data_IF_600008935182
#
_entry.id   IF_600008935182
#
_cell.length_a   1.000
_cell.length_b   1.000
_cell.length_c   1.000
_cell.angle_alpha   90.00
_cell.angle_beta   90.00
_cell.angle_gamma   90.00
#
_symmetry.space_group_name_H-M   'P 1'
#
loop_
_entity.id
_entity.type
_entity.pdbx_description
1 polymer ?
#
# COMPACT_ATOMS: atom_id res chain seq x y z
N UNK A 1 10.23 -8.72 0.14
CA UNK A 1 9.63 -8.77 1.06
C UNK A 1 8.42 -9.24 1.59
N UNK A 2 7.58 -9.63 1.41
CA UNK A 2 6.58 -10.21 1.51
C UNK A 2 5.75 -9.54 2.65
N UNK A 3 4.59 -8.65 2.73
CA UNK A 3 4.14 -8.01 4.08
C UNK A 3 4.03 -8.49 4.78
N UNK A 4 4.46 -8.72 6.24
CA UNK A 4 4.19 -9.59 7.51
C UNK A 4 2.99 -9.11 7.79
N UNK A 5 3.06 -7.94 7.34
CA UNK A 5 1.36 -7.37 8.66
C UNK A 5 0.68 -6.74 7.21
N UNK A 6 -0.82 -6.68 7.05
CA UNK A 6 -1.56 -5.76 6.15
C UNK A 6 -2.53 -5.43 7.06
N UNK A 7 -3.40 -4.45 5.85
CA UNK A 7 -4.55 -3.48 6.62
C UNK A 7 -5.47 -3.93 5.98
N UNK A 8 -6.36 -4.69 7.21
CA UNK A 8 -7.88 -5.23 6.88
C UNK A 8 -8.79 -4.32 7.85
N UNK A 9 -9.79 -3.27 7.67
CA UNK A 9 -10.75 -2.91 8.20
C UNK A 9 -10.10 -1.87 9.35
N UNK A 10 -9.17 -1.43 8.78
CA UNK A 10 -8.25 -0.32 8.97
C UNK A 10 -7.50 -0.74 10.73
N UNK A 11 -7.15 -2.00 10.72
CA UNK A 11 -6.19 -2.56 11.74
C UNK A 11 -5.28 -3.27 11.05
N UNK A 12 -4.20 -3.46 11.56
CA UNK A 12 -2.58 -3.87 11.46
C UNK A 12 -3.19 -5.46 11.98
N UNK A 13 -2.92 -6.12 10.91
CA UNK A 13 -3.27 -7.63 10.73
C UNK A 13 -2.13 -8.57 10.37
N UNK A 14 -1.71 -9.95 11.20
CA UNK A 14 -1.03 -10.85 9.98
C UNK A 14 -2.16 -11.99 10.69
N UNK A 15 -1.22 -13.18 10.17
CA UNK A 15 -2.39 -14.31 9.86
C UNK A 15 -1.36 -15.69 10.39
N UNK A 16 -2.03 -16.99 10.54
CA UNK A 16 -1.88 -18.06 10.85
C UNK A 16 -0.09 -18.65 10.24
N UNK A 17 -0.77 -18.90 8.77
CA UNK A 17 0.15 -19.27 7.67
C UNK A 17 1.02 -18.51 7.82
N UNK A 18 1.24 -17.05 7.86
CA UNK A 18 2.26 -16.06 7.83
C UNK A 18 3.43 -16.49 8.93
N UNK A 19 2.41 -16.55 10.30
CA UNK A 19 3.56 -17.25 11.26
C UNK A 19 4.07 -18.43 11.45
N UNK A 20 3.16 -19.88 10.84
CA UNK A 20 3.69 -20.93 10.51
C UNK A 20 5.48 -20.76 9.67
N UNK A 21 5.40 -20.18 8.84
CA UNK A 21 6.22 -19.91 7.53
C UNK A 21 7.31 -19.65 8.43
N UNK A 22 6.87 -18.21 9.11
CA UNK A 22 8.44 -17.18 9.88
C UNK A 22 9.15 -18.11 10.59
N UNK A 23 8.37 -18.93 11.74
CA UNK A 23 8.96 -19.27 12.74
C UNK A 23 9.32 -21.13 12.51
N UNK A 24 8.89 -21.51 11.02
CA UNK A 24 9.68 -22.70 10.23
C UNK A 24 8.55 -23.97 11.55
N UNK A 25 7.12 -23.56 11.81
CA UNK A 25 6.42 -24.30 12.43
C UNK A 25 5.27 -25.23 11.35
N UNK A 26 4.99 -25.97 11.32
CA UNK A 26 4.02 -26.65 11.14
C UNK A 26 2.55 -25.79 11.19
N UNK A 27 1.42 -25.81 10.49
CA UNK A 27 0.27 -24.79 10.22
C UNK A 27 -0.37 -25.12 11.45
N UNK A 28 -0.51 -26.73 11.13
CA UNK A 28 -1.63 -27.02 12.88
C UNK A 28 -1.18 -27.04 14.07
N UNK A 29 -0.22 -26.75 14.12
CA UNK A 29 0.71 -26.88 15.43
C UNK A 29 0.49 -25.29 16.01
N UNK A 30 0.84 -24.38 14.78
CA UNK A 30 0.02 -22.79 15.16
C UNK A 30 -1.35 -23.00 15.72
N UNK A 31 -2.01 -23.53 14.72
CA UNK A 31 -3.82 -23.44 14.89
C UNK A 31 -3.76 -23.92 16.42
N UNK A 32 -3.10 -25.16 16.97
CA UNK A 32 -3.45 -26.08 18.35
C UNK A 32 -2.89 -24.79 19.55
N UNK A 33 -1.91 -23.83 18.97
CA UNK A 33 -1.54 -22.99 20.14
C UNK A 33 -2.51 -21.35 20.07
N UNK A 34 -3.06 -21.40 18.60
CA UNK A 34 -4.06 -20.46 19.11
C UNK A 34 -5.29 -20.94 19.09
N UNK A 35 -5.57 -21.94 19.49
CA UNK A 35 -6.86 -22.75 20.00
C UNK A 35 -6.74 -23.24 21.50
N UNK A 36 -5.87 -23.45 21.97
CA UNK A 36 -4.79 -23.82 23.71
C UNK A 36 -5.10 -22.12 24.21
N UNK A 37 -4.76 -20.86 23.60
CA UNK A 37 -4.89 -19.97 23.94
C UNK A 37 -6.03 -19.32 24.14
N UNK A 38 -7.07 -19.66 23.33
CA UNK A 38 -8.97 -19.14 23.41
C UNK A 38 -9.32 -19.58 24.23
N UNK A 39 -8.92 -20.88 24.43
CA UNK A 39 -9.38 -21.83 25.53
C UNK A 39 -8.82 -21.46 27.02
N UNK A 40 -7.94 -20.39 26.79
CA UNK A 40 -7.40 -20.68 27.95
C UNK A 40 -8.04 -18.72 28.79
N UNK A 41 -8.59 -18.20 27.75
CA UNK A 41 -9.54 -16.64 28.07
C UNK A 41 -10.72 -16.85 28.93
N UNK A 42 -11.03 -16.43 29.48
CA UNK A 42 -12.16 -16.59 30.66
C UNK A 42 -13.34 -15.79 29.81
N UNK A 43 -13.13 -14.89 28.85
CA UNK A 43 -14.18 -14.23 28.41
C UNK A 43 -14.44 -14.52 26.74
N UNK A 44 -15.36 -14.42 26.27
CA UNK A 44 -15.72 -14.51 24.69
C UNK A 44 -15.28 -13.64 24.09
N UNK A 45 -15.74 -12.77 24.41
CA UNK A 45 -15.22 -11.08 24.14
C UNK A 45 -14.04 -10.90 23.68
N UNK A 46 -13.09 -10.76 24.75
CA UNK A 46 -11.41 -10.68 24.64
C UNK A 46 -11.11 -11.76 22.69
N UNK A 47 -11.13 -12.96 23.38
CA UNK A 47 -10.81 -13.94 22.02
C UNK A 47 -11.42 -13.58 20.57
N UNK A 48 -12.35 -12.99 20.42
CA UNK A 48 -12.85 -12.26 18.80
C UNK A 48 -11.96 -10.97 18.65
N UNK A 49 -11.25 -10.45 19.61
CA UNK A 49 -10.54 -9.04 19.60
C UNK A 49 -9.24 -9.46 19.46
N UNK A 50 -8.68 -10.52 19.75
CA UNK A 50 -7.33 -11.04 19.69
C UNK A 50 -7.23 -11.70 18.00
N UNK A 51 -8.09 -12.66 18.36
CA UNK A 51 -8.65 -13.55 17.00
C UNK A 51 -9.41 -13.92 16.42
N UNK A 52 -9.30 -13.78 14.95
CA UNK A 52 -10.61 -14.23 13.90
C UNK A 52 -10.38 -15.14 13.20
N UNK A 53 -11.30 -16.03 13.55
CA UNK A 53 -11.29 -17.12 12.52
C UNK A 53 -11.48 -16.95 11.09
N UNK A 54 -10.96 -17.26 10.37
CA UNK A 54 -11.19 -17.34 8.98
C UNK A 54 -10.64 -18.71 8.26
N UNK A 55 -10.95 -18.78 7.04
CA UNK A 55 -10.71 -20.17 5.96
C UNK A 55 -10.18 -19.41 4.51
N UNK A 56 -8.99 -20.22 3.92
CA UNK A 56 -8.44 -19.96 2.80
C UNK A 56 -8.46 -21.00 1.94
N UNK A 57 -8.81 -20.77 0.68
CA UNK A 57 -8.74 -21.57 -0.39
C UNK A 57 -7.20 -22.10 -0.45
N UNK A 58 -7.18 -23.49 -0.84
CA UNK A 58 -5.38 -24.14 -0.71
C UNK A 58 -5.66 -24.73 -2.25
N UNK A 59 -4.52 -24.76 -3.15
CA UNK A 59 -4.13 -25.49 -3.84
C UNK A 59 -4.70 -26.69 -4.34
N UNK A 60 -5.43 -27.40 -3.70
CA UNK A 60 -6.69 -28.76 -3.27
C UNK A 60 -7.75 -28.31 -3.79
N UNK A 61 -7.94 -26.73 -3.89
CA UNK A 61 -9.45 -26.66 -3.79
C UNK A 61 -10.59 -26.54 -2.29
N UNK A 62 -9.87 -27.12 -1.67
CA UNK A 62 -10.61 -26.79 0.06
C UNK A 62 -10.52 -25.54 0.85
N UNK A 63 -11.24 -25.57 1.44
CA UNK A 63 -11.42 -24.42 2.22
C UNK A 63 -10.60 -25.00 3.42
N UNK A 64 -9.36 -24.72 3.74
CA UNK A 64 -8.69 -24.74 5.04
C UNK A 64 -8.73 -23.64 6.03
N UNK A 65 -9.13 -23.84 7.31
CA UNK A 65 -9.18 -22.74 8.35
C UNK A 65 -7.79 -22.01 8.81
N UNK A 66 -7.93 -20.58 9.15
CA UNK A 66 -7.19 -19.71 9.52
C UNK A 66 -7.53 -19.09 10.36
N UNK A 67 -6.24 -18.22 10.87
CA UNK A 67 -6.97 -17.26 11.81
C UNK A 67 -6.04 -15.90 11.57
N UNK A 68 -6.83 -14.72 11.21
CA UNK A 68 -6.28 -13.34 11.40
C UNK A 68 -5.80 -13.41 12.92
N UNK A 69 -4.83 -12.17 13.43
CA UNK A 69 -4.48 -12.04 14.33
C UNK A 69 -4.03 -10.60 14.70
N UNK A 70 -4.55 -9.91 15.65
CA UNK A 70 -3.93 -8.29 15.78
C UNK A 70 -2.39 -8.24 16.67
N UNK A 71 -2.01 -7.47 16.55
CA UNK A 71 -0.82 -7.11 17.61
C UNK A 71 -0.62 -7.58 18.50
N UNK A 72 -1.63 -7.61 19.45
CA UNK A 72 -1.75 -8.65 20.83
C UNK A 72 -1.62 -9.93 20.83
N UNK A 73 -2.65 -10.25 19.71
CA UNK A 73 -2.83 -12.24 19.29
C UNK A 73 -1.77 -12.19 18.94
N UNK A 74 -0.75 -11.84 18.67
CA UNK A 74 0.06 -12.35 17.46
C UNK A 74 1.19 -12.26 18.94
N UNK A 75 1.55 -11.30 19.83
CA UNK A 75 2.45 -11.12 20.46
C UNK A 75 1.82 -12.04 21.98
N UNK A 76 0.58 -12.41 22.32
CA UNK A 76 0.45 -13.61 22.92
C UNK A 76 0.68 -15.38 22.83
N UNK A 77 0.42 -15.52 21.02
CA UNK A 77 1.09 -16.44 20.36
C UNK A 77 2.14 -16.83 20.51
N UNK A 78 3.38 -15.50 19.90
CA UNK A 78 4.51 -15.58 19.70
C UNK A 78 5.66 -15.72 21.20
N UNK A 79 4.80 -15.16 22.30
CA UNK A 79 6.02 -15.03 23.60
C UNK A 79 6.12 -16.26 23.72
N UNK A 80 5.53 -17.49 23.36
CA UNK A 80 5.56 -18.58 23.90
C UNK A 80 6.90 -19.72 22.51
N UNK A 81 6.88 -19.06 21.79
CA UNK A 81 7.99 -19.07 21.00
C UNK A 81 9.44 -18.80 21.41
N UNK A 82 10.41 -19.33 21.12
CA UNK A 82 11.77 -19.36 21.81
C UNK A 82 13.26 -19.32 20.82
N UNK A 83 14.22 -19.39 21.33
CA UNK A 83 15.61 -19.27 20.52
C UNK A 83 15.81 -18.16 19.68
N UNK A 84 17.19 -17.62 19.42
CA UNK A 84 17.41 -16.59 18.58
C UNK A 84 16.06 -16.19 17.22
N UNK A 85 15.87 -16.91 16.27
CA UNK A 85 15.42 -16.85 14.94
C UNK A 85 14.18 -16.07 15.49
N UNK A 86 13.08 -16.84 16.55
CA UNK A 86 12.13 -16.21 17.39
C UNK A 86 12.17 -15.04 17.92
N UNK A 87 13.55 -14.61 18.21
CA UNK A 87 13.19 -13.01 18.58
C UNK A 87 13.94 -12.36 17.80
N UNK A 88 14.66 -12.70 16.54
CA UNK A 88 14.51 -11.63 15.33
C UNK A 88 13.43 -11.61 14.32
N UNK A 89 12.54 -12.33 14.49
CA UNK A 89 10.99 -12.03 14.06
C UNK A 89 10.03 -11.73 14.71
N UNK A 90 10.59 -11.55 15.99
CA UNK A 90 9.17 -10.90 16.59
C UNK A 90 9.92 -9.15 16.45
N UNK A 91 10.94 -8.71 16.92
CA UNK A 91 11.10 -7.62 16.75
C UNK A 91 10.74 -7.21 15.12
N UNK A 92 10.92 -7.58 14.08
CA UNK A 92 10.33 -7.67 12.57
C UNK A 92 8.60 -6.78 12.72
N UNK A 93 8.14 -7.96 13.29
CA UNK A 93 6.68 -8.24 13.07
C UNK A 93 6.24 -6.97 14.16
N UNK A 94 6.90 -6.78 15.31
CA UNK A 94 6.61 -5.43 16.07
C UNK A 94 7.28 -4.12 15.13
N UNK A 95 8.05 -4.13 14.31
CA UNK A 95 8.92 -3.29 13.28
C UNK A 95 7.47 -2.72 12.40
N UNK A 96 6.51 -4.21 11.85
CA UNK A 96 5.64 -3.61 10.81
C UNK A 96 4.32 -3.71 11.55
N UNK A 97 3.70 -3.66 13.01
CA UNK A 97 2.89 -3.02 13.43
C UNK A 97 3.02 -1.84 13.48
N UNK A 98 3.87 -1.56 14.16
CA UNK A 98 4.35 0.07 14.47
C UNK A 98 4.41 0.89 13.35
N UNK A 99 4.86 0.71 12.37
CA UNK A 99 4.30 1.15 11.33
C UNK A 99 3.22 1.38 10.70
N UNK A 100 2.33 0.12 10.77
CA UNK A 100 1.23 0.24 10.47
C UNK A 100 0.06 0.98 11.10
N UNK A 101 0.28 1.07 12.31
CA UNK A 101 -0.64 1.93 13.24
C UNK A 101 -0.22 3.44 13.24
N UNK A 102 0.84 3.67 13.14
CA UNK A 102 1.33 5.02 12.39
C UNK A 102 0.39 5.67 11.09
N UNK A 103 0.35 4.79 10.70
CA UNK A 103 -0.15 5.18 9.28
C UNK A 103 -1.88 5.30 9.71
N UNK A 104 -2.49 4.32 10.27
CA UNK A 104 -3.87 4.30 10.86
C UNK A 104 -4.00 5.40 11.30
N UNK A 105 -2.83 5.82 12.32
CA UNK A 105 -2.88 7.35 13.40
C UNK A 105 -2.72 8.60 12.36
N UNK A 106 -1.54 8.82 11.85
CA UNK A 106 -1.87 9.55 10.44
C UNK A 106 -3.23 9.68 9.78
N UNK A 107 -4.30 8.94 9.55
CA UNK A 107 -5.16 9.06 8.26
C UNK A 107 -5.98 9.96 9.00
N UNK A 108 -6.11 9.55 10.76
CA UNK A 108 -7.01 10.35 11.78
C UNK A 108 -6.97 11.48 12.06
N UNK A 109 -5.67 12.30 10.78
CA UNK A 109 -5.65 13.26 11.76
C UNK A 109 -6.06 13.99 10.61
N UNK A 110 -6.58 15.29 11.16
CA UNK A 110 -7.65 16.48 10.00
C UNK A 110 -6.15 16.51 8.67
N UNK A 111 -4.97 16.57 8.89
CA UNK A 111 -4.10 17.61 8.04
C UNK A 111 -4.08 16.04 6.94
N UNK A 112 -3.90 14.69 7.51
CA UNK A 112 -4.19 13.65 6.31
C UNK A 112 -5.56 14.21 5.52
N UNK A 113 -6.79 14.07 5.94
CA UNK A 113 -8.01 14.00 5.82
C UNK A 113 -8.00 15.13 4.75
N UNK A 114 -7.57 16.24 5.27
CA UNK A 114 -7.25 17.69 4.42
C UNK A 114 -6.54 17.71 2.96
N UNK A 115 -4.97 16.79 2.88
CA UNK A 115 -4.52 16.40 2.53
C UNK A 115 -4.78 15.15 1.16
N UNK A 116 -6.09 14.65 1.86
CA UNK A 116 -6.07 13.23 1.05
C UNK A 116 -7.24 14.05 0.28
N UNK A 117 -8.38 15.42 0.88
CA UNK A 117 -9.37 16.39 -0.32
C UNK A 117 -8.56 16.57 -1.09
N UNK A 118 -7.12 17.72 -0.79
CA UNK A 118 -7.07 18.29 -2.11
C UNK A 118 -6.60 17.25 -3.27
N UNK A 119 -5.45 15.64 -2.67
CA UNK A 119 -5.41 14.86 -3.52
C UNK A 119 -6.24 14.81 -4.68
N UNK A 120 -7.31 14.69 -4.31
CA UNK A 120 -8.88 14.10 -4.87
C UNK A 120 -9.28 15.06 -6.01
N UNK A 121 -9.12 16.61 -5.58
CA UNK A 121 -9.38 17.31 -6.56
C UNK A 121 -8.14 17.91 -7.31
N UNK A 122 -6.57 17.53 -7.23
CA UNK A 122 -6.11 17.82 -8.08
C UNK A 122 -6.01 16.10 -9.45
N UNK A 123 -6.21 14.64 -8.89
CA UNK A 123 -6.35 13.94 -9.42
C UNK A 123 -7.70 13.80 -10.34
N UNK A 124 -8.80 14.84 -9.93
CA UNK A 124 -9.74 15.50 -10.93
C UNK A 124 -9.66 15.88 -12.22
N UNK A 125 -8.85 17.25 -11.76
CA UNK A 125 -7.69 18.03 -12.61
C UNK A 125 -6.69 17.14 -13.66
N UNK A 126 -6.28 16.57 -13.63
CA UNK A 126 -4.85 15.72 -13.91
C UNK A 126 -6.18 14.35 -14.83
N UNK A 127 -7.15 13.98 -14.01
CA UNK A 127 -7.90 12.82 -14.98
C UNK A 127 -8.69 13.72 -15.79
N UNK A 128 -9.57 14.71 -16.39
CA UNK A 128 -10.16 15.55 -17.32
C UNK A 128 -8.89 16.50 -18.41
N UNK A 129 -7.42 16.00 -18.09
CA UNK A 129 -6.60 16.96 -18.66
C UNK A 129 -6.18 15.45 -19.57
N UNK A 130 -5.95 14.28 -18.78
CA UNK A 130 -5.87 13.05 -19.83
C UNK A 130 -6.81 12.75 -20.38
N UNK A 131 -7.87 12.93 -20.18
CA UNK A 131 -9.34 12.94 -20.94
C UNK A 131 -8.86 13.00 -22.49
N UNK A 132 -8.47 14.73 -22.24
CA UNK A 132 -8.12 15.74 -23.96
C UNK A 132 -6.96 14.61 -24.46
N UNK A 133 -5.91 14.23 -23.70
CA UNK A 133 -4.84 13.46 -24.66
C UNK A 133 -5.47 12.53 -25.30
N UNK A 134 -6.76 11.77 -24.38
CA UNK A 134 -7.12 10.73 -24.92
C UNK A 134 -7.58 11.04 -25.97
N UNK A 135 -8.68 11.52 -26.45
CA UNK A 135 -8.86 12.32 -27.80
C UNK A 135 -7.96 12.23 -28.61
N UNK A 136 -7.04 14.12 -28.55
CA UNK A 136 -5.80 13.94 -29.08
C UNK A 136 -5.11 12.87 -29.92
N UNK A 137 -4.98 12.14 -29.03
CA UNK A 137 -4.31 10.45 -29.08
C UNK A 137 -4.91 9.72 -30.63
N UNK A 138 -6.67 9.83 -29.98
CA UNK A 138 -7.27 9.02 -31.24
C UNK A 138 -7.13 10.39 -32.58
N UNK A 139 -7.31 11.06 -32.28
CA UNK A 139 -6.93 12.54 -33.86
C UNK A 139 -5.62 11.55 -34.71
N UNK A 140 -4.84 11.09 -33.36
CA UNK A 140 -3.13 11.00 -34.13
C UNK A 140 -3.26 9.14 -34.48
N UNK A 141 -4.25 8.33 -34.51
CA UNK A 141 -4.68 7.57 -34.70
C UNK A 141 -4.19 6.00 -33.93
N UNK A 142 -4.14 6.56 -32.32
CA UNK A 142 -4.01 5.35 -31.75
C UNK A 142 -5.35 4.64 -31.57
N UNK A 143 -4.95 3.18 -31.39
CA UNK A 143 -5.88 2.18 -31.15
C UNK A 143 -6.13 2.16 -29.96
N UNK A 144 -5.22 2.08 -28.98
CA UNK A 144 -5.03 2.23 -27.58
C UNK A 144 -5.40 3.28 -26.57
N UNK A 145 -6.17 4.19 -27.05
CA UNK A 145 -5.99 5.64 -26.42
C UNK A 145 -6.09 5.64 -25.10
N UNK A 146 -7.27 4.57 -24.84
CA UNK A 146 -7.98 4.81 -23.33
C UNK A 146 -6.90 4.14 -22.41
N UNK A 147 -5.61 3.57 -22.99
CA UNK A 147 -4.67 2.98 -21.58
C UNK A 147 -3.97 4.16 -21.23
N UNK A 148 -3.87 5.36 -21.93
CA UNK A 148 -3.25 6.08 -21.04
C UNK A 148 -3.81 6.66 -19.89
N UNK A 149 -4.66 6.25 -19.39
CA UNK A 149 -5.04 6.47 -17.85
C UNK A 149 -4.13 5.98 -17.00
N UNK A 150 -4.48 4.32 -17.12
CA UNK A 150 -3.67 3.57 -16.68
C UNK A 150 -2.18 3.68 -16.58
N UNK A 151 -1.59 4.25 -17.67
CA UNK A 151 0.12 4.51 -18.09
C UNK A 151 0.29 5.40 -17.83
N UNK A 152 -0.43 6.71 -17.20
CA UNK A 152 -0.02 8.00 -16.44
C UNK A 152 -0.64 7.83 -14.78
N UNK A 153 -1.39 6.89 -14.64
CA UNK A 153 -1.20 6.95 -12.88
C UNK A 153 -0.44 5.81 -12.58
N UNK A 154 0.28 4.91 -13.24
CA UNK A 154 1.35 3.80 -13.10
C UNK A 154 2.33 5.07 -12.86
N UNK A 155 2.75 5.87 -13.62
CA UNK A 155 3.81 6.85 -14.26
C UNK A 155 4.05 7.70 -12.76
N UNK A 156 2.72 8.20 -12.52
CA UNK A 156 2.29 9.43 -10.89
C UNK A 156 2.80 8.14 -9.56
N UNK A 157 2.18 7.34 -9.42
CA UNK A 157 2.36 6.47 -8.48
C UNK A 157 3.73 5.78 -8.00
N UNK A 158 4.27 5.86 -9.57
CA UNK A 158 5.65 5.13 -9.25
C UNK A 158 6.78 5.91 -8.92
N UNK A 159 6.77 7.07 -9.12
CA UNK A 159 7.30 8.09 -9.04
C UNK A 159 7.21 9.12 -7.80
N UNK A 160 5.85 9.01 -7.28
CA UNK A 160 5.73 9.53 -5.59
C UNK A 160 5.90 7.96 -4.87
N UNK A 161 6.37 6.74 -4.90
CA UNK A 161 6.61 5.65 -4.47
C UNK A 161 5.23 5.10 -3.85
N UNK A 162 3.98 5.10 -4.11
CA UNK A 162 3.30 4.92 -3.66
C UNK A 162 2.17 3.71 -4.50
N UNK A 163 2.26 2.68 -3.14
CA UNK A 163 1.26 1.27 -4.11
C UNK A 163 0.32 1.42 -4.46
N UNK A 164 -0.48 2.34 -2.77
CA UNK A 164 -1.78 2.14 -2.61
C UNK A 164 -2.25 3.57 -2.36
N UNK A 165 -2.68 4.56 -2.11
CA UNK A 165 -3.52 5.67 -1.82
C UNK A 165 -4.09 5.15 -0.45
N UNK A 166 -4.40 4.29 -0.33
CA UNK A 166 -5.18 3.93 0.98
C UNK A 166 -4.34 3.83 2.26
N UNK A 167 -3.24 3.08 1.79
CA UNK A 167 -2.32 3.31 2.52
C UNK A 167 -0.63 4.41 2.60
N UNK A 168 -0.89 5.39 1.77
CA UNK A 168 -0.08 6.11 1.79
C UNK A 168 -0.21 7.36 3.08
N UNK A 169 1.64 7.53 3.43
CA UNK A 169 1.69 8.57 4.41
C UNK A 169 1.08 9.89 3.98
N UNK A 170 1.42 10.33 4.61
CA UNK A 170 0.79 12.18 3.94
C UNK A 170 1.91 12.76 3.24
N UNK A 171 3.57 12.60 3.43
CA UNK A 171 4.35 13.13 2.30
C UNK A 171 4.11 12.35 1.09
N UNK A 172 3.69 10.90 1.48
CA UNK A 172 3.68 10.19 -0.48
C UNK A 172 2.43 10.91 -0.93
N UNK A 173 1.38 11.31 -0.35
CA UNK A 173 0.03 12.14 -0.81
C UNK A 173 0.39 13.56 -1.13
N UNK A 174 1.45 14.22 -0.84
CA UNK A 174 1.89 15.24 -1.56
C UNK A 174 2.37 15.23 -2.36
N UNK A 175 3.33 14.01 -2.32
CA UNK A 175 4.27 13.99 -3.42
C UNK A 175 3.92 13.65 -4.55
N UNK A 176 2.53 12.25 -4.56
CA UNK A 176 1.61 12.03 -5.65
C UNK A 176 0.87 13.46 -6.09
N UNK A 177 0.66 13.85 -5.52
CA UNK A 177 -0.22 15.46 -5.87
C UNK A 177 0.50 16.54 -6.63
N UNK A 178 2.11 16.49 -6.34
CA UNK A 178 3.05 17.32 -7.04
C UNK A 178 3.24 16.82 -8.38
N UNK A 179 3.46 15.20 -8.46
CA UNK A 179 3.36 14.33 -9.97
C UNK A 179 2.19 14.48 -10.46
N UNK A 180 1.30 14.56 -9.94
CA UNK A 180 -0.02 14.82 -10.89
C UNK A 180 -0.38 15.89 -12.18
N UNK A 181 -0.03 17.04 -10.63
CA UNK A 181 0.07 18.15 -11.65
C UNK A 181 1.66 18.76 -12.27
N UNK A 182 2.38 18.39 -12.55
CA UNK A 182 3.52 18.12 -13.29
C UNK A 182 3.50 17.43 -14.89
N UNK A 183 2.52 15.98 -14.41
CA UNK A 183 2.36 15.46 -15.27
C UNK A 183 1.18 15.97 -16.80
N UNK A 184 0.11 16.78 -15.93
CA UNK A 184 -0.73 18.01 -16.18
C UNK A 184 -0.36 18.90 -17.11
N UNK A 185 0.43 19.63 -16.61
CA UNK A 185 1.43 20.64 -17.09
C UNK A 185 2.33 19.99 -18.00
N UNK A 186 2.54 19.08 -18.53
CA UNK A 186 3.67 18.60 -19.56
C UNK A 186 2.36 17.86 -21.04
N UNK A 187 1.29 17.61 -20.15
CA UNK A 187 0.17 17.10 -20.88
C UNK A 187 -0.01 18.44 -22.04
N UNK A 188 -0.18 19.34 -21.78
CA UNK A 188 -0.78 20.54 -21.90
C UNK A 188 -0.36 21.07 -22.56
N UNK A 189 1.15 21.29 -22.45
CA UNK A 189 1.91 21.41 -23.12
C UNK A 189 2.30 21.12 -24.35
N UNK A 190 2.61 19.83 -24.81
CA UNK A 190 2.75 18.69 -25.47
C UNK A 190 1.96 19.41 -26.67
N UNK A 191 0.14 19.12 -25.56
CA UNK A 191 -0.69 19.39 -27.09
C UNK A 191 -0.90 20.53 -27.69
N UNK A 192 -0.72 21.69 -26.89
CA UNK A 192 -0.55 22.75 -27.53
C UNK A 192 0.96 23.04 -28.12
N UNK A 193 1.83 22.20 -28.41
CA UNK A 193 2.98 22.47 -29.36
C UNK A 193 2.86 21.37 -30.42
N UNK A 194 1.86 20.66 -30.50
CA UNK A 194 1.20 19.40 -31.41
C UNK A 194 2.55 18.64 -31.58
N UNK A 195 2.72 18.22 -30.99
CA UNK A 195 3.97 16.70 -30.47
C UNK A 195 3.02 15.60 -30.14
N UNK A 196 3.49 14.58 -31.04
CA UNK A 196 2.87 13.50 -31.19
C UNK A 196 2.49 12.86 -29.53
N UNK A 197 1.19 12.08 -29.41
CA UNK A 197 0.75 11.86 -27.88
C UNK A 197 2.30 10.93 -27.43
N UNK A 198 2.79 10.07 -27.80
CA UNK A 198 4.08 9.07 -27.21
C UNK A 198 4.97 9.89 -26.61
N UNK A 199 5.29 10.85 -27.83
CA UNK A 199 6.37 11.65 -26.86
C UNK A 199 6.31 13.11 -26.03
N UNK A 200 4.87 13.24 -25.65
CA UNK A 200 4.27 13.77 -24.44
C UNK A 200 4.70 13.02 -23.26
N UNK A 201 4.17 11.60 -23.79
CA UNK A 201 4.49 10.55 -22.13
C UNK A 201 6.13 10.38 -22.22
N UNK A 202 7.01 10.41 -22.89
CA UNK A 202 8.28 10.80 -22.54
C UNK A 202 8.89 12.31 -22.19
N UNK A 203 8.44 13.06 -22.47
CA UNK A 203 8.72 14.47 -21.82
C UNK A 203 8.25 14.32 -20.56
N UNK A 204 6.68 14.10 -20.04
CA UNK A 204 6.28 13.40 -19.08
C UNK A 204 7.06 12.90 -18.03
N UNK A 205 7.70 12.09 -18.29
CA UNK A 205 8.46 10.95 -17.72
C UNK A 205 9.65 11.79 -17.26
N UNK A 206 10.31 12.25 -17.94
CA UNK A 206 11.99 13.23 -18.35
C UNK A 206 11.56 14.06 -17.15
N UNK A 207 10.55 15.50 -17.12
CA UNK A 207 10.39 16.31 -16.29
C UNK A 207 9.71 15.77 -14.69
N UNK A 208 9.35 14.65 -14.56
CA UNK A 208 9.51 13.67 -13.08
C UNK A 208 10.86 13.44 -12.82
N UNK A 209 11.44 12.39 -13.63
CA UNK A 209 12.76 12.34 -12.69
C UNK A 209 13.63 13.30 -12.91
N UNK A 210 13.71 14.72 -13.57
CA UNK A 210 14.39 16.17 -13.14
C UNK A 210 13.68 16.41 -11.83
N UNK A 211 12.73 16.38 -11.79
CA UNK A 211 12.53 16.57 -10.25
C UNK A 211 12.30 15.62 -9.15
N UNK A 212 12.30 14.67 -9.04
CA UNK A 212 12.99 13.28 -8.25
C UNK A 212 14.40 13.76 -7.86
N UNK A 213 14.86 13.92 -8.62
CA UNK A 213 16.81 13.82 -8.57
C UNK A 213 16.90 14.95 -8.19
N UNK A 214 16.15 16.50 -8.07
CA UNK A 214 15.91 17.81 -7.43
C UNK A 214 16.11 17.09 -6.06
N UNK A 215 14.86 16.75 -5.76
CA UNK A 215 14.16 16.54 -4.40
C UNK A 215 14.98 15.30 -3.58
N UNK A 216 16.14 14.54 -4.47
CA UNK A 216 16.91 14.01 -3.51
C UNK A 216 18.37 14.30 -2.98
N UNK A 217 18.64 15.09 -3.58
CA UNK A 217 19.95 15.70 -3.63
C UNK A 217 19.65 17.41 -2.35
N UNK A 218 18.39 17.74 -2.36
CA UNK A 218 18.07 18.82 -1.40
C UNK A 218 17.69 17.70 0.35
N UNK A 219 17.58 16.56 0.12
CA UNK A 219 17.38 15.45 1.03
C UNK A 219 18.77 15.34 2.22
N UNK A 220 19.76 15.03 0.96
CA UNK A 220 20.92 14.74 1.29
C UNK A 220 21.90 16.17 2.33
N UNK A 221 21.41 17.13 1.78
CA UNK A 221 22.23 18.71 2.25
C UNK A 221 21.33 18.97 3.61
N UNK A 222 20.33 18.31 4.00
CA UNK A 222 19.27 18.89 5.29
C UNK A 222 19.47 17.66 6.35
#
# INVERSE_FOLDING_TARGET
>A
MEDLVFLKNEQALTDSLMVAEMFDKRHDHVLRAIDNLIESFPKNEERSRLFIVSRRKADDGQFHRMYYMNRDGFSLLVMGFTGKKALQWKLKYIEAFNAMEKIITEKQTAAWIETRKQGMLIRKDETSVIQKLVEYAKEQGSEHSNMLYVTYTKLANKMAGVTSRETATNAQLNDLSTMERVIAGAVLDGMREGIHYKEIYKRSKERLETLTAWTAKRGEVA
#
